data_IF_052456274544
#
_entry.id   IF_052456274544
#
_cell.length_a   1.000
_cell.length_b   1.000
_cell.length_c   1.000
_cell.angle_alpha   90.00
_cell.angle_beta   90.00
_cell.angle_gamma   90.00
#
_symmetry.space_group_name_H-M   'P 1'
#
loop_
_entity.id
_entity.type
_entity.pdbx_description
1 polymer ?
#
# COMPACT_ATOMS: atom_id res chain seq x y z
N UNK A 1 5.54 14.06 24.18
CA UNK A 1 5.43 12.78 24.01
C UNK A 1 6.65 11.91 24.93
N UNK A 2 6.34 11.39 25.84
CA UNK A 2 6.83 10.50 26.71
C UNK A 2 7.75 9.50 26.34
N UNK A 3 8.93 9.02 26.71
CA UNK A 3 9.89 8.08 25.94
C UNK A 3 9.02 6.63 25.97
N UNK A 4 7.83 6.27 27.12
CA UNK A 4 7.01 5.66 27.48
C UNK A 4 5.84 5.36 26.33
N UNK A 5 5.45 6.62 25.99
CA UNK A 5 4.71 6.76 24.78
C UNK A 5 5.00 6.19 23.57
N UNK A 6 6.47 6.56 22.63
CA UNK A 6 6.76 6.42 22.05
C UNK A 6 6.74 4.86 21.52
N UNK A 7 7.28 3.98 23.13
CA UNK A 7 7.90 2.65 22.98
C UNK A 7 6.28 1.92 22.66
N UNK A 8 5.56 2.50 23.27
CA UNK A 8 3.94 1.49 23.35
C UNK A 8 3.61 1.96 21.80
N UNK A 9 3.12 2.84 21.57
CA UNK A 9 3.15 3.13 19.63
C UNK A 9 3.50 2.42 18.58
N UNK A 10 5.18 2.19 19.28
CA UNK A 10 6.22 0.97 17.80
C UNK A 10 6.08 0.27 18.16
N UNK A 11 5.80 -0.23 19.57
CA UNK A 11 4.80 -2.11 19.80
C UNK A 11 3.83 -2.30 19.06
N UNK A 12 3.00 -1.53 18.95
CA UNK A 12 1.81 -1.15 18.84
C UNK A 12 1.60 -1.48 16.85
N UNK A 13 2.68 -0.15 16.00
CA UNK A 13 2.58 -0.45 14.90
C UNK A 13 3.47 -1.78 14.23
N UNK A 14 4.50 -2.37 15.33
CA UNK A 14 5.32 -3.36 14.84
C UNK A 14 4.42 -4.81 15.22
N UNK A 15 3.49 -4.71 15.59
CA UNK A 15 2.35 -5.83 16.02
C UNK A 15 1.18 -6.00 14.62
N UNK A 16 0.66 -4.62 13.92
CA UNK A 16 -0.11 -4.16 13.20
C UNK A 16 1.01 -4.79 11.83
N UNK A 17 2.07 -4.57 11.80
CA UNK A 17 2.91 -4.96 10.76
C UNK A 17 3.08 -6.44 10.64
N UNK A 18 3.07 -6.98 11.73
CA UNK A 18 3.77 -8.43 11.62
C UNK A 18 2.27 -9.36 11.76
N UNK A 19 0.90 -8.68 12.10
CA UNK A 19 -0.72 -9.27 11.42
C UNK A 19 -0.24 -9.44 10.39
N UNK A 20 -0.28 -8.26 10.02
CA UNK A 20 -0.25 -7.92 8.54
C UNK A 20 0.55 -9.18 7.54
N UNK A 21 1.90 -8.82 8.01
CA UNK A 21 2.65 -9.77 7.49
C UNK A 21 2.38 -11.67 7.13
N UNK A 22 1.60 -11.87 8.21
CA UNK A 22 0.88 -13.05 8.98
C UNK A 22 0.28 -13.16 7.61
N UNK A 23 -0.85 -12.47 7.72
CA UNK A 23 -2.04 -12.62 6.68
C UNK A 23 -1.96 -12.72 4.85
N UNK A 24 0.00 -12.32 4.85
CA UNK A 24 -0.08 -11.73 3.39
C UNK A 24 0.38 -13.15 2.87
N UNK A 25 -0.12 -13.42 0.90
CA UNK A 25 0.46 -14.38 0.69
C UNK A 25 2.37 -14.49 0.72
N UNK A 26 2.75 -15.44 0.13
CA UNK A 26 4.13 -15.66 0.19
C UNK A 26 4.50 -15.09 -1.17
N UNK A 27 4.28 -14.65 -2.03
CA UNK A 27 3.93 -13.60 -3.35
C UNK A 27 3.97 -12.62 -2.83
N UNK A 28 2.69 -11.71 -2.29
CA UNK A 28 2.90 -10.63 -1.53
C UNK A 28 4.24 -10.01 -0.88
N UNK A 29 4.47 -11.07 0.34
CA UNK A 29 5.87 -10.82 1.27
C UNK A 29 6.66 -10.63 0.19
N UNK A 30 7.46 -11.57 -0.80
CA UNK A 30 8.12 -11.33 -1.53
C UNK A 30 8.48 -10.01 -2.41
N UNK A 31 7.34 -9.23 -2.45
CA UNK A 31 6.64 -8.12 -3.31
C UNK A 31 6.88 -7.19 -2.10
N UNK A 32 6.48 -7.09 -1.15
CA UNK A 32 6.76 -5.80 0.01
C UNK A 32 7.90 -6.03 0.57
N UNK A 33 9.11 -7.10 0.18
CA UNK A 33 10.08 -7.27 1.19
C UNK A 33 11.37 -6.60 -0.20
N UNK A 34 10.86 -5.80 -0.93
CA UNK A 34 11.64 -5.06 -1.94
C UNK A 34 11.28 -3.59 -1.93
N UNK A 35 10.53 -3.35 -0.91
CA UNK A 35 10.22 -1.89 -1.06
C UNK A 35 10.05 -1.76 0.45
N UNK A 36 10.03 -0.02 0.62
CA UNK A 36 10.04 0.44 2.24
C UNK A 36 8.69 0.50 2.54
N UNK A 37 7.86 -0.24 2.99
CA UNK A 37 6.26 -0.17 3.05
C UNK A 37 5.66 -0.10 4.90
N UNK A 38 4.65 0.21 4.84
CA UNK A 38 3.93 0.11 6.24
C UNK A 38 2.91 0.46 5.95
N UNK A 39 1.76 -0.36 7.24
CA UNK A 39 0.08 -0.53 7.46
C UNK A 39 0.08 0.67 8.18
N UNK A 40 -1.41 1.18 8.43
CA UNK A 40 -2.13 1.49 9.24
C UNK A 40 -3.57 1.15 9.25
N UNK A 41 -3.97 0.36 10.21
CA UNK A 41 -5.41 0.17 10.04
C UNK A 41 -6.35 0.92 10.47
N UNK A 42 -6.74 1.24 9.23
CA UNK A 42 -8.37 2.38 9.82
C UNK A 42 -7.72 3.77 9.40
N UNK A 43 -6.84 3.89 8.91
CA UNK A 43 -6.14 5.52 8.62
C UNK A 43 -6.42 5.49 7.05
N UNK A 44 -7.52 4.41 6.19
CA UNK A 44 -7.37 4.69 4.75
C UNK A 44 -8.76 5.42 4.60
N UNK A 45 -9.12 5.88 3.51
CA UNK A 45 -10.33 6.44 2.95
C UNK A 45 -11.28 5.49 3.31
N UNK A 46 -12.51 5.72 4.36
CA UNK A 46 -13.63 5.39 4.47
C UNK A 46 -13.34 4.40 5.41
N UNK A 47 -12.15 4.33 6.48
CA UNK A 47 -11.86 3.39 7.53
C UNK A 47 -10.98 2.32 6.49
N UNK A 48 -10.56 2.46 5.91
CA UNK A 48 -9.77 1.20 5.01
C UNK A 48 -8.39 0.80 5.81
N UNK A 49 -7.88 0.25 5.55
CA UNK A 49 -6.56 0.10 5.85
C UNK A 49 -5.51 0.46 5.26
N UNK A 50 -5.02 1.50 5.60
CA UNK A 50 -3.71 2.74 4.16
C UNK A 50 -2.20 1.15 4.68
N UNK A 51 -2.09 1.06 3.16
CA UNK A 51 -0.27 1.16 3.19
C UNK A 51 -0.10 1.47 2.61
N UNK A 52 1.04 2.38 3.09
CA UNK A 52 2.27 3.22 2.59
C UNK A 52 3.48 2.53 1.86
N UNK A 53 3.97 2.98 0.73
CA UNK A 53 4.40 2.11 -0.38
C UNK A 53 5.67 3.27 -0.78
N UNK A 54 7.15 3.21 -0.42
CA UNK A 54 8.10 4.03 -0.98
C UNK A 54 8.83 3.43 -2.64
N UNK A 55 8.97 4.06 -3.17
CA UNK A 55 9.75 3.44 -4.30
C UNK A 55 10.74 4.90 -4.39
N UNK A 56 12.05 4.03 -4.99
CA UNK A 56 13.23 4.94 -5.36
C UNK A 56 12.95 5.94 -6.53
N UNK A 57 12.03 5.03 -7.49
CA UNK A 57 11.49 5.85 -8.65
C UNK A 57 10.45 6.35 -8.88
N UNK A 58 10.15 6.60 -10.46
CA UNK A 58 8.81 7.25 -10.56
C UNK A 58 7.65 6.33 -10.59
N UNK A 59 6.35 6.49 -9.83
CA UNK A 59 5.70 5.52 -9.97
C UNK A 59 4.50 5.95 -11.33
N UNK A 60 4.33 4.93 -11.68
CA UNK A 60 3.57 4.65 -13.14
C UNK A 60 2.07 3.83 -12.36
N UNK A 61 1.24 4.44 -12.41
CA UNK A 61 -0.01 3.35 -11.81
C UNK A 61 -0.25 2.17 -12.80
N UNK A 62 -0.43 2.28 -14.03
CA UNK A 62 -0.23 1.42 -14.82
C UNK A 62 1.33 0.64 -14.66
N UNK A 63 1.91 0.17 -13.80
CA UNK A 63 2.99 -0.35 -13.42
C UNK A 63 2.39 -1.96 -13.35
N UNK A 64 2.86 -3.15 -13.94
CA UNK A 64 2.53 -4.06 -13.84
C UNK A 64 2.51 -4.79 -12.14
N UNK A 65 3.28 -4.66 -11.68
CA UNK A 65 3.94 -4.76 -10.17
C UNK A 65 3.15 -4.49 -9.05
N UNK A 66 2.95 -3.08 -9.50
CA UNK A 66 1.86 -1.71 -8.39
C UNK A 66 0.40 -2.66 -8.92
N UNK A 67 -0.04 -3.20 -9.99
CA UNK A 67 -1.42 -3.96 -10.35
C UNK A 67 -1.17 -5.32 -9.68
N UNK A 68 -0.63 -6.34 -9.52
CA UNK A 68 -0.52 -7.40 -9.40
C UNK A 68 -0.77 -7.03 -7.69
N UNK A 69 0.12 -6.50 -7.31
CA UNK A 69 0.54 -5.79 -5.63
C UNK A 69 -1.43 -5.42 -5.43
N UNK A 70 -1.75 -4.66 -5.96
CA UNK A 70 -3.12 -4.34 -5.62
C UNK A 70 -4.22 -5.20 -5.70
N UNK A 71 -3.91 -6.35 -6.60
CA UNK A 71 -4.51 -7.68 -6.59
C UNK A 71 -4.66 -8.47 -5.64
N UNK A 72 -3.56 -9.00 -5.53
CA UNK A 72 -2.72 -10.02 -4.17
C UNK A 72 -3.53 -9.34 -2.49
N UNK A 73 -3.21 -7.75 -2.95
CA UNK A 73 -3.87 -7.02 -1.53
C UNK A 73 -5.07 -6.99 -1.24
N UNK A 74 -6.03 -6.93 -2.71
CA UNK A 74 -7.55 -6.94 -2.40
C UNK A 74 -7.76 -8.47 -2.12
N UNK A 75 -7.07 -9.30 -2.88
CA UNK A 75 -7.48 -11.09 -2.42
C UNK A 75 -7.30 -11.05 -0.64
N UNK A 76 -5.96 -10.95 -0.39
CA UNK A 76 -5.78 -11.36 1.13
C UNK A 76 -6.73 -10.60 1.95
N UNK A 77 -6.63 -8.76 2.39
CA UNK A 77 -7.18 -8.59 2.61
C UNK A 77 -8.29 -8.10 2.62
N UNK A 78 -9.01 -7.55 1.35
CA UNK A 78 -9.78 -6.40 0.75
C UNK A 78 -9.41 -5.54 0.55
N UNK A 79 -10.51 -4.52 0.17
CA UNK A 79 -10.45 -3.16 -0.47
C UNK A 79 -8.70 -2.60 0.40
N UNK A 80 -8.35 -1.76 -0.27
CA UNK A 80 -7.30 -1.20 0.30
C UNK A 80 -6.38 0.72 -0.07
N UNK A 81 -6.27 1.39 0.90
CA UNK A 81 -6.20 2.29 0.30
C UNK A 81 -4.66 2.41 -0.14
N UNK A 82 -3.47 2.60 -0.94
CA UNK A 82 -2.30 2.87 -1.07
C UNK A 82 -1.79 4.34 -0.84
N UNK A 83 -0.84 4.48 -0.41
CA UNK A 83 0.04 6.06 0.25
C UNK A 83 1.22 5.89 -0.59
N UNK A 84 1.45 5.81 -2.17
CA UNK A 84 2.20 5.70 -2.83
C UNK A 84 3.58 6.46 -2.62
N UNK A 85 4.72 6.43 -1.92
CA UNK A 85 5.50 7.41 -2.17
C UNK A 85 6.53 7.69 -3.23
N UNK A 86 6.45 8.17 -4.38
CA UNK A 86 8.05 8.49 -5.27
C UNK A 86 8.94 9.24 -4.86
N UNK A 87 10.26 8.63 -5.52
CA UNK A 87 11.50 9.68 -5.39
C UNK A 87 11.76 10.73 -5.76
N UNK A 88 10.30 11.47 -6.55
CA UNK A 88 10.21 12.56 -6.98
C UNK A 88 9.79 13.40 -5.86
N UNK A 89 8.51 13.04 -5.55
CA UNK A 89 7.75 13.63 -4.31
C UNK A 89 7.61 13.44 -3.27
N UNK A 90 7.30 14.48 -2.22
CA UNK A 90 7.28 14.26 -0.57
C UNK A 90 5.73 13.82 -0.38
N UNK A 91 4.74 14.61 -1.59
CA UNK A 91 3.56 14.32 -1.59
C UNK A 91 3.18 12.88 -1.91
N UNK A 92 2.49 12.02 -1.22
CA UNK A 92 2.34 10.67 -1.56
C UNK A 92 0.63 11.00 -2.73
N UNK A 93 1.29 10.12 -3.68
CA UNK A 93 -0.45 9.50 -4.45
C UNK A 93 -1.44 8.68 -4.01
N UNK A 94 -2.50 8.92 -3.88
CA UNK A 94 -3.97 8.13 -2.64
C UNK A 94 -4.46 7.69 -3.51
N UNK A 95 -4.27 6.51 -3.56
CA UNK A 95 -5.06 5.37 -4.64
C UNK A 95 -5.74 4.35 -3.91
N UNK A 96 -7.00 3.68 -4.66
CA UNK A 96 -7.60 2.47 -4.06
C UNK A 96 -7.26 1.65 -4.35
N UNK A 97 -6.97 0.04 -3.82
CA UNK A 97 -6.44 -1.35 -4.53
C UNK A 97 -7.84 -0.83 -5.79
N UNK A 98 -8.95 -1.19 -5.71
CA UNK A 98 -10.01 -0.72 -6.85
C UNK A 98 -10.06 -0.51 -7.77
N UNK A 99 -9.95 1.66 -7.66
CA UNK A 99 -9.27 2.46 -8.92
C UNK A 99 -8.74 1.44 -9.65
N UNK A 100 -7.21 0.84 -9.00
CA UNK A 100 -5.73 0.46 -9.87
C UNK A 100 -6.49 -1.12 -10.44
N UNK A 101 -7.52 -1.35 -9.90
CA UNK A 101 -7.84 -2.93 -10.64
C UNK A 101 -9.06 -2.69 -11.43
N UNK A 102 -9.71 -1.07 -11.29
CA UNK A 102 -10.65 -1.08 -12.18
C UNK A 102 -10.71 -0.62 -13.71
N UNK A 103 -10.49 -1.83 -14.87
CA UNK A 103 -10.27 -1.76 -16.38
C UNK A 103 -10.81 -0.76 -16.79
N UNK A 104 -12.04 -0.02 -16.40
CA UNK A 104 -12.43 1.10 -17.02
C UNK A 104 -11.77 2.58 -17.03
N UNK A 105 -10.80 2.93 -16.05
CA UNK A 105 -9.90 4.03 -16.35
C UNK A 105 -8.92 3.97 -17.71
N UNK A 106 -8.08 2.53 -17.75
CA UNK A 106 -7.17 1.92 -18.84
C UNK A 106 -7.69 2.63 -20.18
N UNK A 107 -9.27 2.35 -20.18
CA UNK A 107 -9.69 2.41 -21.41
C UNK A 107 -9.59 4.37 -21.94
N UNK A 108 -9.10 4.82 -21.29
CA UNK A 108 -8.46 6.38 -21.59
C UNK A 108 -7.29 6.28 -22.35
N UNK A 109 -6.41 5.45 -22.46
CA UNK A 109 -5.34 4.90 -22.93
C UNK A 109 -5.03 4.60 -24.28
N UNK A 110 -6.25 3.74 -24.82
CA UNK A 110 -6.61 3.31 -26.06
C UNK A 110 -6.88 4.29 -27.19
N UNK A 111 -7.03 5.52 -27.28
CA UNK A 111 -7.23 6.02 -27.82
C UNK A 111 -6.47 7.71 -28.52
N UNK A 112 -5.45 7.12 -29.07
CA UNK A 112 -4.20 7.72 -30.07
C UNK A 112 -3.06 6.67 -30.73
#
# INVERSE_FOLDING_TARGET
>A
MTNHQLLQELRQKQQQLEQFRCAASASLQALLDQYDWGVITGAGHGGLPLLTLRFDHRIALDDPCLLALAEEAEQTWGPIDFALFSGESQDPVRVLSRTLLDQRWRWRQSSH
#
